data_IF_570596739841
#
_entry.id   IF_570596739841
#
_cell.length_a   1.000
_cell.length_b   1.000
_cell.length_c   1.000
_cell.angle_alpha   90.00
_cell.angle_beta   90.00
_cell.angle_gamma   90.00
#
_symmetry.space_group_name_H-M   'P 1'
#
loop_
_entity.id
_entity.type
_entity.pdbx_description
1 polymer ?
#
# COMPACT_ATOMS: atom_id res chain seq x y z
N UNK A 1 -7.99 -16.90 3.67
CA UNK A 1 -6.56 -16.14 4.01
C UNK A 1 -5.31 -16.98 4.88
N UNK A 2 -4.28 -17.35 4.44
CA UNK A 2 -3.28 -17.88 5.51
C UNK A 2 -3.02 -16.10 6.34
N UNK A 3 -2.23 -16.33 6.97
CA UNK A 3 -0.93 -15.71 7.69
C UNK A 3 0.33 -15.03 6.26
N UNK A 4 0.60 -14.14 6.06
CA UNK A 4 0.89 -13.53 5.78
C UNK A 4 1.79 -12.37 6.07
N UNK A 5 3.17 -11.90 5.42
CA UNK A 5 4.38 -10.95 5.87
C UNK A 5 4.84 -10.75 4.59
N UNK A 6 4.29 -9.54 4.51
CA UNK A 6 5.47 -8.15 3.48
C UNK A 6 6.50 -7.36 4.13
N UNK A 7 7.96 -7.52 3.17
CA UNK A 7 8.74 -7.05 3.63
C UNK A 7 9.40 -5.80 2.17
N UNK A 8 9.62 -4.92 2.50
CA UNK A 8 10.36 -3.84 1.70
C UNK A 8 12.11 -4.04 2.00
N UNK A 9 12.79 -3.77 1.32
CA UNK A 9 14.15 -3.54 0.72
C UNK A 9 14.42 -2.56 0.30
N UNK A 10 16.13 -2.42 0.62
CA UNK A 10 16.93 -1.14 -0.37
C UNK A 10 17.30 -1.72 -1.60
N UNK A 11 17.19 -3.44 -1.95
CA UNK A 11 17.16 -3.24 -3.16
C UNK A 11 16.16 -3.41 -4.11
N UNK A 12 15.19 -2.55 -3.70
CA UNK A 12 14.11 -1.87 -4.52
C UNK A 12 13.19 -3.18 -4.78
N UNK A 13 12.93 -4.30 -3.84
CA UNK A 13 12.27 -5.43 -4.29
C UNK A 13 11.41 -5.56 -2.49
N UNK A 14 10.26 -5.81 -3.06
CA UNK A 14 9.57 -6.10 -2.16
C UNK A 14 8.74 -7.87 -2.17
N UNK A 15 9.31 -8.56 -1.15
CA UNK A 15 8.87 -9.73 -0.58
C UNK A 15 7.80 -10.06 0.32
N UNK A 16 6.96 -11.20 -0.04
CA UNK A 16 5.54 -11.74 0.85
C UNK A 16 5.86 -13.00 0.79
N UNK A 17 5.82 -13.77 1.90
CA UNK A 17 6.31 -14.84 2.37
C UNK A 17 4.31 -15.01 3.17
N UNK A 18 4.08 -16.64 2.48
CA UNK A 18 3.14 -17.01 3.12
C UNK A 18 3.60 -18.26 3.69
N UNK A 19 2.38 -18.00 5.00
CA UNK A 19 2.78 -19.32 5.79
C UNK A 19 1.81 -21.07 5.20
N UNK A 20 2.29 -21.91 5.53
CA UNK A 20 2.08 -23.08 5.34
C UNK A 20 1.41 -23.68 6.19
N UNK A 21 0.58 -25.09 6.16
CA UNK A 21 0.25 -25.63 7.38
C UNK A 21 1.16 -26.70 7.74
N UNK A 22 2.28 -26.80 7.44
CA UNK A 22 3.43 -28.05 7.46
C UNK A 22 4.35 -26.78 8.20
N UNK A 23 4.06 -25.57 8.52
CA UNK A 23 5.02 -24.66 9.30
C UNK A 23 6.09 -24.24 8.20
N UNK A 24 5.95 -24.49 7.14
CA UNK A 24 7.05 -23.49 5.85
C UNK A 24 6.34 -22.28 5.24
N UNK A 25 7.15 -21.85 4.87
CA UNK A 25 6.46 -20.14 3.71
C UNK A 25 6.83 -20.63 2.43
N UNK A 26 5.88 -20.32 1.38
CA UNK A 26 6.42 -19.85 0.47
C UNK A 26 6.74 -18.23 0.02
N UNK A 27 7.47 -17.84 -0.91
CA UNK A 27 7.72 -16.78 -1.10
C UNK A 27 7.33 -16.67 -2.60
N UNK A 28 6.73 -15.08 -2.67
CA UNK A 28 6.39 -14.48 -3.93
C UNK A 28 7.15 -12.67 -3.96
N UNK A 29 7.16 -12.48 -4.96
CA UNK A 29 8.31 -10.89 -5.43
C UNK A 29 7.73 -10.01 -5.84
N UNK A 30 8.13 -8.37 -5.48
CA UNK A 30 7.68 -7.72 -6.61
C UNK A 30 8.95 -7.15 -6.97
N UNK A 31 9.20 -7.48 -7.86
CA UNK A 31 10.46 -6.77 -8.32
C UNK A 31 10.30 -5.24 -8.88
N UNK A 32 11.58 -4.74 -8.60
CA UNK A 32 11.98 -3.21 -8.98
C UNK A 32 11.10 -2.62 -8.53
N UNK A 33 10.56 -2.71 -7.58
CA UNK A 33 9.25 -2.04 -6.72
C UNK A 33 9.43 -0.71 -6.65
N UNK A 34 10.49 -0.50 -6.21
CA UNK A 34 11.13 1.18 -6.36
C UNK A 34 12.62 0.78 -6.58
N UNK A 35 13.21 1.46 -7.50
CA UNK A 35 14.24 1.32 -8.36
C UNK A 35 15.50 1.48 -7.06
N UNK A 36 15.10 2.67 -6.44
CA UNK A 36 15.98 3.31 -5.55
C UNK A 36 16.01 2.62 -3.80
N UNK A 37 15.16 1.85 -3.36
CA UNK A 37 14.88 1.19 -2.25
C UNK A 37 13.37 1.67 -1.68
N UNK A 38 12.87 0.24 -1.22
CA UNK A 38 11.64 0.25 -0.68
C UNK A 38 11.82 0.79 0.54
N UNK A 39 10.91 1.46 1.53
CA UNK A 39 11.15 2.36 2.33
C UNK A 39 10.19 2.20 3.44
N UNK A 40 8.68 1.49 3.13
CA UNK A 40 7.85 1.04 3.99
C UNK A 40 6.72 0.70 3.13
N UNK A 41 6.07 -0.92 4.02
CA UNK A 41 4.68 -1.34 3.39
C UNK A 41 3.64 -1.05 3.54
N UNK A 42 2.69 -1.21 3.37
CA UNK A 42 1.20 -1.60 4.37
C UNK A 42 0.27 -2.02 3.45
N UNK A 43 -0.36 -2.86 4.39
CA UNK A 43 -1.75 -3.98 4.11
C UNK A 43 -2.70 -3.01 3.79
N UNK A 44 -3.35 -3.45 2.42
CA UNK A 44 -4.73 -3.05 2.13
C UNK A 44 -5.69 -4.18 3.00
N UNK A 45 -6.91 -3.48 3.55
CA UNK A 45 -8.24 -3.77 4.62
C UNK A 45 -8.55 -5.77 3.40
N UNK A 46 -8.83 -6.49 4.17
CA UNK A 46 -9.00 -7.80 3.31
C UNK A 46 -10.29 -8.15 2.58
N UNK A 47 -11.26 -7.14 2.85
CA UNK A 47 -12.33 -6.49 2.41
C UNK A 47 -12.51 -5.61 1.43
N UNK A 48 -13.18 -5.68 -0.02
CA UNK A 48 -13.06 -4.84 -0.95
C UNK A 48 -14.02 -3.71 -0.26
N UNK A 49 -14.49 -2.53 -0.59
CA UNK A 49 -15.21 -1.48 -0.37
C UNK A 49 -16.65 -1.83 -0.61
N UNK A 50 -17.47 -1.76 0.83
CA UNK A 50 -18.82 -2.39 0.74
C UNK A 50 -19.45 -3.17 0.57
N UNK A 51 -18.19 -4.44 0.71
CA UNK A 51 -18.45 -6.15 1.43
C UNK A 51 -19.89 -5.93 1.93
N UNK A 52 -19.85 -5.78 2.72
CA UNK A 52 -21.00 -6.11 3.73
C UNK A 52 -22.57 -5.92 3.00
N UNK A 53 -22.88 -5.48 2.01
CA UNK A 53 -24.09 -5.51 1.22
C UNK A 53 -24.58 -6.07 0.28
N UNK A 54 -23.55 -7.58 0.09
CA UNK A 54 -23.96 -8.69 -0.82
C UNK A 54 -23.38 -9.85 -0.49
N UNK A 55 -23.94 -10.75 -0.16
CA UNK A 55 -24.15 -12.76 0.10
C UNK A 55 -23.44 -13.11 -0.88
N UNK A 56 -22.08 -12.56 -0.87
CA UNK A 56 -21.49 -13.50 -2.29
C UNK A 56 -19.66 -13.81 -1.89
N UNK A 57 -19.24 -14.46 -2.04
CA UNK A 57 -17.96 -15.13 -1.45
C UNK A 57 -17.28 -14.16 -2.38
N UNK A 58 -16.75 -13.19 -1.99
CA UNK A 58 -15.79 -12.17 -2.93
C UNK A 58 -14.23 -13.27 -2.56
N UNK A 59 -13.90 -13.18 -3.49
CA UNK A 59 -12.49 -13.65 -3.38
C UNK A 59 -11.21 -12.14 -2.51
N UNK A 60 -11.12 -12.85 -1.60
CA UNK A 60 -9.89 -11.62 -0.99
C UNK A 60 -8.98 -11.54 -1.16
N UNK A 61 -9.25 -10.09 -1.86
CA UNK A 61 -8.58 -9.18 -2.78
C UNK A 61 -7.04 -9.14 -2.24
N UNK A 62 -6.09 -9.59 -2.06
CA UNK A 62 -4.12 -9.14 -1.62
C UNK A 62 -4.15 -8.05 -2.38
N UNK A 63 -3.91 -6.87 -1.64
CA UNK A 63 -3.17 -5.25 -2.13
C UNK A 63 -2.36 -5.01 -1.09
N UNK A 64 -1.58 -4.31 -1.10
CA UNK A 64 -0.53 -3.81 -0.42
C UNK A 64 0.30 -2.09 -1.01
N UNK A 65 -0.12 -1.19 -0.21
CA UNK A 65 1.05 -0.25 -1.11
C UNK A 65 2.68 -0.18 -0.38
N UNK A 66 3.29 0.66 -1.11
CA UNK A 66 4.79 1.14 -0.56
C UNK A 66 5.02 2.45 -0.83
N UNK A 67 6.34 2.99 -0.02
CA UNK A 67 6.81 4.02 -0.34
C UNK A 67 8.02 3.73 -0.57
N UNK A 68 8.84 4.31 -1.48
CA UNK A 68 10.62 4.64 -1.66
C UNK A 68 11.09 5.68 -1.54
N UNK A 69 12.49 5.39 -2.19
CA UNK A 69 13.54 6.29 -2.06
C UNK A 69 13.17 7.31 -3.79
N UNK A 70 12.55 6.73 -4.19
CA UNK A 70 11.91 7.20 -5.56
C UNK A 70 10.84 7.91 -6.06
N UNK A 71 10.95 8.45 -4.45
CA UNK A 71 9.85 9.61 -4.30
C UNK A 71 8.36 9.76 -4.53
N UNK A 72 8.19 8.06 -5.19
CA UNK A 72 6.61 7.30 -5.46
C UNK A 72 5.84 6.83 -4.06
N UNK A 73 4.74 6.52 -4.04
CA UNK A 73 3.73 5.87 -3.62
C UNK A 73 3.25 5.10 -4.60
N UNK A 74 3.46 3.55 -4.57
CA UNK A 74 3.02 2.66 -5.37
C UNK A 74 1.84 1.34 -4.78
N UNK A 75 0.46 1.37 -5.67
CA UNK A 75 -0.44 -0.03 -4.76
C UNK A 75 0.36 -0.86 -5.86
N UNK A 76 -0.43 -2.12 -4.80
CA UNK A 76 -0.17 -3.59 -5.76
C UNK A 76 -1.04 -4.44 -5.61
N UNK A 77 -1.14 -5.38 -6.53
CA UNK A 77 -2.79 -6.53 -6.39
C UNK A 77 -2.23 -7.40 -6.86
N UNK A 78 -2.54 -8.69 -5.92
CA UNK A 78 -2.22 -10.14 -6.25
C UNK A 78 -3.62 -10.44 -7.03
N UNK A 79 -2.74 -10.67 -8.66
CA UNK A 79 -3.88 -11.37 -9.42
C UNK A 79 -3.16 -12.56 -10.02
N UNK A 80 -3.77 -13.24 -10.32
CA UNK A 80 -3.64 -14.97 -10.71
C UNK A 80 -2.37 -14.94 -10.39
N UNK A 81 -1.82 -15.37 -9.02
CA UNK A 81 -0.59 -15.77 -8.36
C UNK A 81 0.62 -14.20 -8.87
N UNK A 82 -0.01 -13.53 -9.52
CA UNK A 82 1.21 -12.79 -9.75
C UNK A 82 1.15 -10.81 -9.25
N UNK A 83 2.20 -10.06 -8.52
CA UNK A 83 2.31 -9.16 -8.07
C UNK A 83 1.84 -8.18 -9.20
N UNK A 84 1.37 -7.08 -8.99
CA UNK A 84 0.85 -6.05 -10.83
C UNK A 84 0.67 -4.65 -9.63
N UNK A 85 1.08 -3.80 -10.66
CA UNK A 85 1.05 -2.24 -10.35
C UNK A 85 -0.61 -2.12 -10.50
N UNK A 86 -0.83 -1.87 -9.52
CA UNK A 86 -2.32 -1.49 -9.31
C UNK A 86 -2.93 0.26 -9.70
N UNK A 87 -1.94 1.18 -9.16
CA UNK A 87 -1.85 2.64 -9.76
C UNK A 87 -1.08 2.76 -10.99
N UNK A 88 -1.68 3.25 -11.56
CA UNK A 88 -0.87 3.91 -13.05
C UNK A 88 -1.59 5.06 -13.32
N UNK A 89 -0.50 6.32 -13.38
CA UNK A 89 1.06 5.81 -12.50
C UNK A 89 0.93 5.82 -11.48
N UNK A 90 2.56 5.50 -10.81
CA UNK A 90 2.82 5.55 -10.01
C UNK A 90 2.45 6.90 -9.07
N UNK A 91 1.88 6.87 -7.89
CA UNK A 91 1.86 8.07 -7.23
C UNK A 91 2.40 8.85 -6.46
N UNK A 92 2.80 9.80 -7.41
CA UNK A 92 3.63 11.26 -7.33
C UNK A 92 3.19 12.27 -6.88
N UNK A 93 3.86 12.84 -6.00
CA UNK A 93 4.15 14.64 -5.23
C UNK A 93 4.59 14.88 -4.49
N UNK A 94 5.06 13.47 -3.51
CA UNK A 94 6.49 14.06 -3.08
C UNK A 94 7.03 14.48 -3.66
N UNK A 95 8.21 14.94 -2.90
CA UNK A 95 10.02 15.60 -3.59
C UNK A 95 11.20 15.25 -3.36
N UNK A 96 10.84 14.41 -2.28
CA UNK A 96 11.73 13.53 -1.72
C UNK A 96 11.41 12.21 -0.92
N UNK A 97 12.51 11.27 -0.69
CA UNK A 97 12.48 10.11 0.08
C UNK A 97 10.41 9.67 0.70
N UNK A 98 9.85 8.93 -0.02
CA UNK A 98 8.76 8.86 1.10
C UNK A 98 9.57 7.75 2.21
N UNK A 99 9.13 8.63 3.49
CA UNK A 99 9.36 7.65 4.74
C UNK A 99 8.46 6.28 5.01
N UNK A 100 7.34 6.87 5.23
CA UNK A 100 6.06 5.61 5.57
C UNK A 100 4.75 6.29 4.74
N UNK A 101 3.93 4.82 4.62
CA UNK A 101 2.67 4.95 3.93
C UNK A 101 1.87 3.94 5.03
N UNK A 102 0.39 4.27 5.06
CA UNK A 102 0.10 3.68 5.95
C UNK A 102 -1.62 3.40 5.01
N UNK A 103 -2.11 2.44 5.22
CA UNK A 103 -3.44 1.94 4.36
C UNK A 103 -4.57 2.27 5.21
N UNK A 104 -5.69 3.06 5.34
CA UNK A 104 -6.72 3.25 6.60
C UNK A 104 -7.18 1.45 6.61
N UNK A 105 -7.51 1.90 7.27
CA UNK A 105 -8.72 0.44 7.38
C UNK A 105 -10.20 1.11 6.90
N UNK A 106 -10.74 0.07 6.26
CA UNK A 106 -12.01 0.29 5.34
C UNK A 106 -13.02 -0.12 6.46
N UNK A 107 -13.66 0.59 7.57
CA UNK A 107 -14.74 0.42 7.79
C UNK A 107 -15.71 0.92 7.70
N UNK A 108 -16.32 0.68 6.65
CA UNK A 108 -17.61 1.22 5.91
C UNK A 108 -16.86 2.59 5.00
N UNK A 109 -16.26 3.22 4.85
CA UNK A 109 -15.73 3.93 3.96
C UNK A 109 -16.02 3.55 2.63
N UNK A 110 -16.65 4.41 1.51
CA UNK A 110 -16.77 4.71 0.42
C UNK A 110 -15.50 4.31 -0.52
N UNK A 111 -14.54 4.86 0.00
CA UNK A 111 -13.13 5.09 -0.85
C UNK A 111 -11.69 3.49 0.01
N UNK A 112 -10.95 3.53 -0.94
CA UNK A 112 -9.70 3.58 -0.33
C UNK A 112 -8.53 4.49 0.02
N UNK A 113 -8.32 4.52 0.90
CA UNK A 113 -7.52 5.47 1.45
C UNK A 113 -6.25 5.41 1.76
N UNK A 114 -5.02 6.02 1.47
CA UNK A 114 -3.59 6.04 2.17
C UNK A 114 -3.07 7.65 2.52
N UNK A 115 -2.54 7.24 3.40
CA UNK A 115 -1.71 8.11 3.86
C UNK A 115 -0.24 8.10 3.62
N UNK A 116 0.57 8.86 3.13
CA UNK A 116 2.34 9.21 2.96
C UNK A 116 2.54 9.84 3.81
N UNK A 117 4.31 9.60 3.89
CA UNK A 117 5.02 10.83 4.80
C UNK A 117 6.21 10.65 4.28
N UNK A 118 6.84 11.86 4.08
CA UNK A 118 8.19 12.24 3.48
C UNK A 118 9.13 12.78 4.41
N UNK A 119 10.77 12.85 3.29
CA UNK A 119 11.34 13.69 4.17
C UNK A 119 11.33 15.18 3.64
N UNK A 120 10.35 15.16 2.36
CA UNK A 120 10.47 16.18 1.91
C UNK A 120 9.16 17.68 3.14
N UNK A 121 8.88 16.81 4.43
CA UNK A 121 8.12 17.52 5.21
C UNK A 121 6.13 17.53 4.84
N UNK A 122 6.21 16.69 3.83
CA UNK A 122 4.48 16.41 3.65
C UNK A 122 3.95 15.38 4.02
N UNK A 123 2.67 15.72 4.37
CA UNK A 123 1.89 14.22 4.81
C UNK A 123 0.96 14.17 3.40
N UNK A 124 0.14 13.37 2.58
CA UNK A 124 -0.05 13.35 1.65
C UNK A 124 -1.49 12.07 1.87
N UNK A 125 -2.17 12.45 1.62
CA UNK A 125 -3.18 12.29 1.27
C UNK A 125 -3.56 11.44 0.28
N UNK A 126 -3.82 10.04 -0.39
CA UNK A 126 -4.50 9.32 -1.50
C UNK A 126 -5.74 8.57 -1.09
N UNK A 127 -6.43 8.92 -2.31
CA UNK A 127 -8.37 8.12 -2.24
C UNK A 127 -8.60 7.94 -3.42
N UNK A 128 -9.36 6.55 -4.04
CA UNK A 128 -9.93 6.13 -4.98
C UNK A 128 -10.98 5.48 -4.68
N UNK A 129 -11.92 5.87 -5.29
CA UNK A 129 -13.67 5.73 -5.34
C UNK A 129 -13.70 4.26 -5.40
N UNK A 130 -13.65 3.31 -6.96
CA UNK A 130 -14.14 2.29 -7.18
C UNK A 130 -12.26 1.92 -7.63
N UNK A 131 -12.90 0.78 -7.32
CA UNK A 131 -11.47 -0.60 -8.35
C UNK A 131 -11.05 -0.01 -9.48
N UNK A 132 -9.66 0.34 -10.10
CA UNK A 132 -9.43 1.19 -11.33
C UNK A 132 -9.68 2.49 -11.68
N UNK A 133 -10.23 3.27 -10.66
CA UNK A 133 -10.30 4.63 -11.13
C UNK A 133 -8.76 5.12 -10.51
N UNK A 134 -8.52 6.29 -10.80
CA UNK A 134 -7.66 7.07 -10.82
C UNK A 134 -7.48 7.31 -9.05
N UNK A 135 -6.04 7.12 -8.72
CA UNK A 135 -5.97 7.63 -7.39
C UNK A 135 -6.14 9.30 -7.38
N UNK A 136 -6.41 10.00 -6.13
CA UNK A 136 -6.22 11.04 -6.47
C UNK A 136 -5.17 11.87 -4.68
N UNK A 137 -3.81 12.41 -5.24
CA UNK A 137 -3.49 12.55 -4.30
C UNK A 137 -3.60 14.52 -3.44
N UNK A 138 -3.90 14.45 -2.38
CA UNK A 138 -3.76 15.91 -1.65
C UNK A 138 -3.16 16.28 -0.26
N UNK A 139 -2.37 17.08 -0.71
CA UNK A 139 -1.34 17.76 0.90
C UNK A 139 -2.44 17.59 1.90
N UNK A 140 -2.64 17.12 2.77
CA UNK A 140 -2.97 17.22 4.40
C UNK A 140 -2.06 18.54 4.89
N UNK A 141 -0.83 18.51 5.01
CA UNK A 141 0.03 19.36 5.82
C UNK A 141 1.19 19.26 5.14
N UNK A 142 1.76 20.29 5.39
CA UNK A 142 3.16 20.64 5.41
C UNK A 142 3.98 21.13 6.40
N UNK A 143 4.75 20.12 7.25
CA UNK A 143 5.34 20.27 8.57
C UNK A 143 6.54 21.01 7.92
N UNK A 144 7.17 21.01 7.08
CA UNK A 144 8.52 21.97 6.99
C UNK A 144 9.64 21.28 7.01
N UNK A 145 9.68 19.98 7.70
CA UNK A 145 10.60 19.46 8.72
C UNK A 145 10.49 17.93 8.18
N UNK A 146 11.15 16.93 7.88
CA UNK A 146 10.74 15.46 7.63
C UNK A 146 9.79 14.70 8.28
N UNK A 147 8.58 14.05 7.84
CA UNK A 147 8.10 13.17 9.12
C UNK A 147 7.94 11.78 8.81
N UNK A 148 8.13 11.00 9.69
CA UNK A 148 8.80 9.73 9.62
C UNK A 148 7.96 8.95 9.38
N UNK A 149 7.05 9.04 10.11
CA UNK A 149 5.98 7.81 10.55
C UNK A 149 4.59 8.19 10.23
N UNK A 150 3.33 7.30 10.15
CA UNK A 150 2.05 7.75 9.75
C UNK A 150 1.09 6.36 10.01
N UNK A 151 0.35 6.47 10.90
CA UNK A 151 -0.42 5.22 11.32
C UNK A 151 -2.03 6.08 11.28
N UNK A 152 -2.96 5.06 11.25
CA UNK A 152 -4.46 5.32 11.41
C UNK A 152 -4.95 4.36 12.41
N UNK A 153 -6.05 5.18 12.88
CA UNK A 153 -6.74 4.34 14.37
C UNK A 153 -7.84 4.06 13.88
N UNK A 154 -7.80 2.89 14.50
CA UNK A 154 -9.42 2.24 14.44
C UNK A 154 -10.43 2.75 15.40
N UNK A 155 -10.73 3.77 15.03
CA UNK A 155 -11.84 4.15 15.30
C UNK A 155 -12.89 4.00 15.25
#
# INVERSE_FOLDING_TARGET
SGLCLACGSSDGNISVFTARADGGWDASRIDQAHPVGVTSVSWAPSTAPGALVGAGLLDPVQKLCSGGCDNTVKVWKLNNGLWKMDCFPALQMHTDWVRDVAWAPNLGLPKSTIASCSQDGKVIIWTVAKEGDQWEGKILNDFKTPVWRVSWSLT
#
